data_IF_183574154504
#
_entry.id   IF_183574154504
#
_cell.length_a   1.000
_cell.length_b   1.000
_cell.length_c   1.000
_cell.angle_alpha   90.00
_cell.angle_beta   90.00
_cell.angle_gamma   90.00
#
_symmetry.space_group_name_H-M   'P 1'
#
loop_
_entity.id
_entity.type
_entity.pdbx_description
1 polymer ?
#
# COMPACT_ATOMS: atom_id res chain seq x y z
N UNK A 1 -1.45 -0.23 -7.87
CA UNK A 1 0.03 0.52 -7.49
C UNK A 1 0.79 0.50 -8.36
N UNK A 2 1.20 -1.01 -8.06
CA UNK A 2 2.31 -1.67 -9.61
C UNK A 2 2.21 -0.89 -11.07
N UNK A 3 0.98 -1.49 -11.45
CA UNK A 3 0.68 -0.96 -12.54
C UNK A 3 0.48 0.64 -12.82
N UNK A 4 0.55 1.89 -11.30
CA UNK A 4 0.68 2.73 -12.08
C UNK A 4 2.53 3.31 -12.18
N UNK A 5 3.40 2.68 -11.56
CA UNK A 5 4.62 2.82 -11.48
C UNK A 5 4.53 2.28 -12.85
N UNK A 6 4.40 1.09 -13.51
CA UNK A 6 4.94 0.48 -15.16
C UNK A 6 4.36 1.67 -15.82
N UNK A 7 3.09 2.07 -15.62
CA UNK A 7 2.55 2.74 -16.87
C UNK A 7 3.70 4.66 -16.75
N UNK A 8 4.30 4.97 -15.49
CA UNK A 8 4.56 6.10 -15.18
C UNK A 8 6.11 6.04 -15.62
N UNK A 9 6.84 5.03 -15.33
CA UNK A 9 8.18 4.54 -16.02
C UNK A 9 8.05 4.00 -17.64
N UNK A 10 7.10 3.93 -18.61
CA UNK A 10 6.92 3.53 -20.00
C UNK A 10 6.89 4.72 -20.71
N UNK A 11 5.98 5.84 -19.18
CA UNK A 11 5.88 7.30 -20.15
C UNK A 11 7.27 7.96 -19.96
N UNK A 12 7.88 8.13 -19.00
CA UNK A 12 9.22 8.72 -18.87
C UNK A 12 10.71 7.82 -19.68
N UNK A 13 10.63 6.88 -19.50
CA UNK A 13 12.01 5.80 -20.14
C UNK A 13 11.57 5.15 -21.25
N UNK A 14 11.71 5.84 -22.67
CA UNK A 14 11.95 5.11 -23.85
C UNK A 14 12.59 4.18 -24.18
N UNK A 15 13.86 4.10 -23.42
CA UNK A 15 14.27 3.27 -23.66
C UNK A 15 13.95 1.69 -22.82
N UNK A 16 14.06 0.35 -23.77
CA UNK A 16 13.38 -0.77 -23.55
C UNK A 16 14.29 -0.97 -22.80
N UNK A 17 15.76 -1.27 -22.66
CA UNK A 17 16.55 -1.95 -21.93
C UNK A 17 17.12 -0.94 -20.52
N UNK A 18 16.97 0.18 -20.74
CA UNK A 18 16.90 0.69 -19.44
C UNK A 18 15.79 0.41 -18.55
N UNK A 19 14.70 0.46 -18.98
CA UNK A 19 13.47 0.14 -18.55
C UNK A 19 13.01 -0.94 -17.81
N UNK A 20 13.68 -2.11 -18.52
CA UNK A 20 13.56 -3.49 -18.12
C UNK A 20 14.15 -3.66 -16.58
N UNK A 21 16.01 -3.54 -16.92
CA UNK A 21 16.38 -3.01 -15.80
C UNK A 21 16.28 -2.66 -14.23
N UNK A 22 15.89 -1.10 -14.80
CA UNK A 22 15.08 -0.34 -13.91
C UNK A 22 13.79 -0.62 -12.89
N UNK A 23 13.28 -1.51 -13.91
CA UNK A 23 11.60 -2.64 -13.51
C UNK A 23 12.18 -3.44 -12.42
N UNK A 24 13.15 -4.38 -13.10
CA UNK A 24 14.08 -5.69 -11.96
C UNK A 24 13.92 -5.06 -10.65
N UNK A 25 15.28 -3.71 -10.87
CA UNK A 25 15.63 -3.40 -9.26
C UNK A 25 14.34 -3.00 -8.64
N UNK A 26 13.71 -1.91 -8.91
CA UNK A 26 12.27 -1.61 -8.61
C UNK A 26 11.15 -2.69 -7.89
N UNK A 27 11.16 -3.58 -8.94
CA UNK A 27 9.83 -4.96 -8.52
C UNK A 27 10.44 -5.12 -7.45
N UNK A 28 11.51 -5.71 -6.88
CA UNK A 28 12.54 -6.59 -5.94
C UNK A 28 12.41 -5.91 -4.50
N UNK A 29 12.50 -4.22 -3.97
CA UNK A 29 12.34 -3.36 -3.40
C UNK A 29 10.97 -2.90 -3.05
N UNK A 30 10.04 -3.00 -4.38
CA UNK A 30 8.68 -2.53 -4.10
C UNK A 30 8.14 -3.94 -3.38
N UNK A 31 8.33 -5.36 -3.61
CA UNK A 31 7.64 -6.47 -3.33
C UNK A 31 7.91 -6.66 -1.58
N UNK A 32 9.22 -6.12 -1.17
CA UNK A 32 9.88 -5.91 0.32
C UNK A 32 8.68 -5.25 1.08
N UNK A 33 8.65 -3.72 0.41
CA UNK A 33 8.24 -3.12 1.26
C UNK A 33 6.16 -3.34 1.21
N UNK A 34 5.69 -4.12 -0.02
CA UNK A 34 4.40 -4.51 0.19
C UNK A 34 4.42 -5.49 1.23
N UNK A 35 5.46 -6.38 1.35
CA UNK A 35 5.49 -7.64 2.50
C UNK A 35 5.41 -7.14 3.78
N UNK A 36 6.08 -5.51 4.21
CA UNK A 36 6.31 -4.62 5.59
C UNK A 36 5.14 -4.17 5.59
N UNK A 37 4.72 -3.50 4.75
CA UNK A 37 2.63 -2.99 4.71
C UNK A 37 2.22 -4.05 5.14
N UNK A 38 2.10 -4.77 4.69
CA UNK A 38 0.99 -6.01 5.17
C UNK A 38 1.55 -6.48 6.44
N UNK A 39 2.47 -6.87 7.10
CA UNK A 39 2.91 -7.44 8.53
C UNK A 39 2.29 -5.63 9.60
N UNK A 40 2.91 -4.63 8.82
CA UNK A 40 2.35 -3.72 9.74
C UNK A 40 0.81 -3.34 9.79
N UNK A 41 0.06 -3.93 8.36
CA UNK A 41 -1.30 -4.23 8.75
C UNK A 41 -2.24 -5.30 9.51
N UNK A 42 -1.14 -6.46 9.52
CA UNK A 42 -1.61 -7.68 10.91
C UNK A 42 -1.33 -7.13 11.89
N UNK A 43 -0.03 -6.21 12.59
CA UNK A 43 0.00 -5.98 14.06
C UNK A 43 -1.25 -5.29 14.49
N UNK A 44 -1.55 -4.07 13.63
CA UNK A 44 -2.34 -3.39 14.04
C UNK A 44 -4.28 -3.99 14.10
N UNK A 45 -4.15 -4.94 12.95
CA UNK A 45 -5.25 -5.33 13.09
C UNK A 45 -5.30 -6.63 14.47
N UNK A 46 -4.23 -6.85 14.84
CA UNK A 46 -3.89 -7.85 16.10
C UNK A 46 -4.43 -7.02 17.37
N UNK A 47 -3.58 -5.66 17.47
CA UNK A 47 -3.73 -4.50 18.14
C UNK A 47 -5.39 -4.50 18.68
N UNK A 48 -5.65 -4.32 17.55
CA UNK A 48 -7.48 -3.82 17.32
C UNK A 48 -8.48 -4.51 17.73
N UNK A 49 -8.17 -6.28 17.40
CA UNK A 49 -8.38 -7.43 18.17
C UNK A 49 -8.54 -7.85 19.31
N UNK A 50 -7.68 -7.23 20.08
CA UNK A 50 -7.15 -7.26 21.74
C UNK A 50 -7.79 -6.51 22.51
N UNK A 51 -8.18 -5.35 21.40
CA UNK A 51 -9.12 -3.95 22.40
C UNK A 51 -10.57 -4.27 22.46
N UNK A 52 -10.47 -4.25 23.85
CA UNK A 52 -12.13 -4.73 24.13
C UNK A 52 -12.91 -3.92 23.69
N UNK A 53 -13.73 -4.00 22.82
CA UNK A 53 -14.91 -3.31 22.06
C UNK A 53 -15.87 -2.70 22.87
N UNK A 54 -15.51 -2.70 24.18
CA UNK A 54 -16.61 -1.89 25.29
C UNK A 54 -17.16 -0.28 25.33
N UNK A 55 -16.13 0.73 24.71
CA UNK A 55 -16.21 1.55 24.38
C UNK A 55 -17.12 2.16 23.29
N UNK A 56 -17.32 1.67 22.59
CA UNK A 56 -18.74 2.30 21.05
C UNK A 56 -19.70 2.10 21.88
N UNK A 57 -20.12 3.61 21.88
CA UNK A 57 -21.55 4.41 22.43
C UNK A 57 -22.84 3.83 21.88
N UNK A 58 -22.57 3.52 20.58
CA UNK A 58 -23.89 2.14 19.78
C UNK A 58 -23.95 0.95 20.42
N UNK A 59 -22.70 0.14 21.04
CA UNK A 59 -22.44 -1.08 21.37
C UNK A 59 -23.20 -0.89 23.08
N UNK A 60 -22.85 -0.03 23.44
CA UNK A 60 -23.24 0.28 24.52
C UNK A 60 -24.87 0.69 24.75
N UNK A 61 -25.54 1.37 24.23
CA UNK A 61 -26.90 1.57 23.69
C UNK A 61 -27.46 0.71 23.59
N UNK A 62 -26.95 -0.66 22.60
CA UNK A 62 -27.55 -1.94 22.24
C UNK A 62 -27.72 -2.56 23.48
N UNK A 63 -26.81 -2.51 23.93
CA UNK A 63 -26.63 -3.68 25.28
C UNK A 63 -27.60 -2.76 26.28
N UNK A 64 -27.71 -1.71 26.52
CA UNK A 64 -28.94 -0.79 27.75
C UNK A 64 -30.26 -1.79 27.11
N UNK A 65 -30.70 -1.45 26.01
CA UNK A 65 -31.67 -1.70 25.10
C UNK A 65 -32.26 -3.16 25.41
N UNK A 66 -31.11 -4.12 25.08
CA UNK A 66 -31.25 -5.69 25.03
C UNK A 66 -31.60 -5.86 26.18
N UNK A 67 -30.60 -5.53 27.44
CA UNK A 67 -30.58 -5.43 28.91
C UNK A 67 -32.61 -4.97 29.95
N UNK A 68 -32.60 -3.77 28.78
CA UNK A 68 -33.99 -3.75 29.45
C UNK A 68 -35.18 -4.96 28.63
N UNK A 69 -35.00 -5.28 28.10
CA UNK A 69 -35.63 -5.72 26.95
C UNK A 69 -35.82 -7.22 28.15
N UNK A 70 -35.15 -7.96 28.42
CA UNK A 70 -35.14 -8.95 28.92
C UNK A 70 -35.05 -8.80 30.17
N UNK A 71 -35.53 -7.76 30.98
CA UNK A 71 -35.71 -7.26 32.71
C UNK A 71 -37.38 -7.26 32.35
N UNK A 72 -37.63 -6.44 31.42
CA UNK A 72 -39.30 -6.18 30.86
C UNK A 72 -40.15 -7.88 30.53
N UNK A 73 -39.32 -8.80 29.91
CA UNK A 73 -39.58 -9.57 29.49
C UNK A 73 -39.91 -10.61 30.92
N UNK A 74 -38.62 -10.58 31.65
CA UNK A 74 -38.48 -11.75 33.21
C UNK A 74 -39.55 -10.83 33.84
N UNK A 75 -40.36 -10.03 33.88
CA UNK A 75 -41.47 -9.72 34.24
C UNK A 75 -42.67 -9.76 33.70
N UNK A 76 -42.91 -10.24 32.72
CA UNK A 76 -44.13 -10.58 31.72
C UNK A 76 -44.14 -12.05 31.58
N UNK A 77 -43.10 -12.55 31.95
CA UNK A 77 -42.90 -14.55 32.29
C UNK A 77 -44.16 -14.76 33.44
N UNK A 78 -43.81 -13.96 34.72
CA UNK A 78 -45.10 -14.12 35.44
C UNK A 78 -46.09 -13.89 35.32
N UNK A 79 -46.49 -12.98 33.99
CA UNK A 79 -48.02 -13.23 33.56
C UNK A 79 -48.46 -14.15 32.82
N UNK A 80 -47.70 -15.23 32.52
CA UNK A 80 -48.19 -16.39 31.67
C UNK A 80 -48.02 -16.53 30.47
N UNK A 81 -46.81 -15.79 29.67
CA UNK A 81 -46.72 -15.64 28.58
C UNK A 81 -45.22 -16.75 28.71
N UNK A 82 -45.29 -17.03 27.34
CA UNK A 82 -43.68 -18.07 27.26
C UNK A 82 -42.20 -17.16 27.01
N UNK A 83 -41.75 -17.39 27.57
CA UNK A 83 -40.04 -17.02 27.78
C UNK A 83 -39.90 -17.19 26.17
N UNK A 84 -39.32 -15.75 25.59
CA UNK A 84 -38.49 -15.55 24.88
C UNK A 84 -37.16 -16.11 24.99
N UNK A 85 -36.25 -17.38 24.37
CA UNK A 85 -35.84 -18.06 24.51
C UNK A 85 -34.46 -17.14 25.08
N UNK A 86 -33.83 -17.47 25.94
CA UNK A 86 -32.65 -16.11 26.43
C UNK A 86 -31.27 -16.40 25.36
N UNK A 87 -31.82 -17.20 24.52
CA UNK A 87 -30.42 -17.52 22.82
C UNK A 87 -31.20 -16.32 21.94
N UNK A 88 -32.27 -15.59 21.87
CA UNK A 88 -32.65 -14.14 21.21
C UNK A 88 -32.01 -13.38 21.85
N UNK A 89 -31.17 -12.86 23.09
CA UNK A 89 -31.14 -11.84 24.24
C UNK A 89 -29.46 -11.68 22.90
N UNK A 90 -28.69 -13.55 23.80
CA UNK A 90 -27.22 -13.43 23.36
C UNK A 90 -27.23 -13.37 21.70
N UNK A 91 -28.08 -13.62 21.08
CA UNK A 91 -27.89 -13.15 19.42
C UNK A 91 -28.55 -11.75 19.19
N UNK A 92 -29.02 -10.86 19.70
CA UNK A 92 -28.66 -9.51 19.97
C UNK A 92 -27.89 -8.78 20.33
N UNK A 93 -27.31 -9.10 20.84
CA UNK A 93 -25.82 -8.95 21.76
C UNK A 93 -24.83 -8.66 20.81
N UNK A 94 -24.72 -10.30 19.98
CA UNK A 94 -23.65 -11.07 19.29
C UNK A 94 -23.79 -10.13 18.25
N UNK A 95 -24.79 -9.98 17.53
CA UNK A 95 -25.37 -9.19 16.60
C UNK A 95 -25.02 -7.94 16.50
N UNK A 96 -25.11 -6.71 17.62
CA UNK A 96 -24.34 -5.43 17.59
C UNK A 96 -22.82 -5.26 17.93
N UNK A 97 -22.55 -6.52 18.42
CA UNK A 97 -21.10 -6.62 18.54
C UNK A 97 -20.81 -6.59 17.23
N UNK A 98 -20.83 -7.49 16.39
CA UNK A 98 -20.49 -7.85 14.93
C UNK A 98 -20.35 -6.73 14.18
N UNK A 99 -21.98 -6.04 13.90
CA UNK A 99 -22.16 -4.40 13.21
C UNK A 99 -21.29 -3.96 13.66
N UNK A 100 -20.52 -3.55 14.74
CA UNK A 100 -19.61 -2.54 15.40
C UNK A 100 -18.48 -2.74 15.18
N UNK A 101 -17.73 -4.28 15.09
CA UNK A 101 -16.86 -4.81 14.78
C UNK A 101 -16.44 -4.65 13.27
N UNK A 102 -17.22 -4.85 12.39
CA UNK A 102 -17.18 -5.31 11.50
C UNK A 102 -16.94 -3.84 10.20
N UNK A 103 -17.04 -2.87 11.14
CA UNK A 103 -17.39 -1.05 10.75
C UNK A 103 -15.65 -0.93 10.75
N UNK A 104 -15.33 -0.82 12.22
CA UNK A 104 -14.16 -0.64 12.77
C UNK A 104 -12.86 -1.52 12.03
N UNK A 105 -13.15 -2.85 11.80
CA UNK A 105 -12.60 -3.76 10.91
C UNK A 105 -12.46 -2.87 9.57
N UNK A 106 -12.72 -2.80 9.25
CA UNK A 106 -13.37 -2.32 7.60
C UNK A 106 -12.15 -0.44 7.75
N UNK A 107 -12.66 0.48 8.12
CA UNK A 107 -11.99 1.84 8.98
C UNK A 107 -10.11 1.58 8.98
N UNK A 108 -10.02 0.52 9.79
CA UNK A 108 -8.86 0.06 10.23
C UNK A 108 -8.01 -0.95 8.98
N UNK A 109 -8.49 -1.49 8.21
CA UNK A 109 -8.15 -1.82 6.76
C UNK A 109 -7.31 -0.40 5.77
N UNK A 110 -8.84 -0.02 5.78
CA UNK A 110 -8.90 1.08 4.63
C UNK A 110 -7.31 2.07 5.81
N UNK A 111 -6.90 3.06 7.03
CA UNK A 111 -6.22 3.77 7.56
C UNK A 111 -4.40 2.33 7.63
N UNK A 112 -4.95 1.74 7.94
CA UNK A 112 -3.45 0.65 7.81
C UNK A 112 -2.77 0.37 5.99
N UNK A 113 -4.01 0.19 5.59
CA UNK A 113 -3.71 0.32 4.23
C UNK A 113 -3.36 1.56 3.25
N UNK A 114 -3.98 2.10 3.63
CA UNK A 114 -3.43 3.97 3.46
C UNK A 114 -2.70 4.39 3.90
N UNK A 115 -2.03 4.25 5.28
CA UNK A 115 -0.68 4.84 5.38
C UNK A 115 0.27 3.85 5.00
N UNK A 116 0.01 2.74 5.00
CA UNK A 116 1.41 1.89 4.77
C UNK A 116 1.55 1.88 3.20
N UNK A 117 0.61 1.73 2.12
CA UNK A 117 0.72 1.75 0.81
C UNK A 117 0.62 3.72 0.23
N UNK A 118 -0.02 4.68 1.00
CA UNK A 118 0.00 5.60 0.09
C UNK A 118 0.37 6.69 0.84
N UNK A 119 0.07 6.99 2.22
CA UNK A 119 0.49 8.45 2.88
C UNK A 119 2.04 8.23 4.23
N UNK A 120 2.23 6.98 3.95
CA UNK A 120 3.62 6.19 5.37
C UNK A 120 4.77 6.59 4.96
N UNK A 121 5.95 6.92 5.30
CA UNK A 121 7.31 7.14 4.90
C UNK A 121 8.14 5.75 4.24
N UNK A 122 7.21 4.56 4.02
CA UNK A 122 7.50 3.56 3.78
C UNK A 122 7.04 3.14 2.58
N UNK A 123 5.98 4.25 1.90
CA UNK A 123 5.22 4.11 1.13
C UNK A 123 5.97 3.36 -0.77
N UNK A 124 5.27 2.45 -1.42
CA UNK A 124 6.00 1.74 -2.46
C UNK A 124 5.98 3.26 -3.90
N UNK A 125 5.44 4.37 -3.56
CA UNK A 125 5.92 4.98 -4.69
C UNK A 125 6.66 6.15 -4.24
N UNK A 126 6.58 6.05 -2.91
CA UNK A 126 7.97 7.08 -2.55
C UNK A 126 9.52 6.19 -2.97
N UNK A 127 9.36 4.97 -3.58
CA UNK A 127 10.42 4.51 -3.66
C UNK A 127 11.50 4.74 -4.82
N UNK A 128 10.74 5.11 -6.10
CA UNK A 128 12.01 5.52 -6.85
C UNK A 128 11.59 7.81 -6.81
N UNK A 129 12.78 8.14 -6.03
CA UNK A 129 12.92 9.42 -5.16
C UNK A 129 14.40 9.88 -5.79
N UNK A 130 14.64 11.19 -5.91
CA UNK A 130 15.65 11.38 -6.37
C UNK A 130 16.99 11.42 -5.36
N UNK A 131 16.60 10.72 -3.99
CA UNK A 131 17.27 10.02 -2.96
C UNK A 131 18.01 9.11 -3.51
N UNK A 132 17.05 8.05 -4.20
CA UNK A 132 17.00 6.61 -4.23
C UNK A 132 18.19 6.57 -5.48
N UNK A 133 18.01 7.71 -6.20
CA UNK A 133 18.77 7.90 -7.64
C UNK A 133 19.84 8.31 -6.87
N UNK A 134 20.64 8.95 -6.03
CA UNK A 134 21.44 9.33 -5.47
C UNK A 134 22.54 8.24 -4.93
N UNK A 135 21.81 7.51 -4.30
CA UNK A 135 22.18 6.41 -3.08
C UNK A 135 22.88 5.04 -4.35
N UNK A 136 22.17 5.44 -5.39
CA UNK A 136 23.26 4.01 -6.58
C UNK A 136 24.14 4.38 -6.70
N UNK A 137 25.16 3.22 -6.17
CA UNK A 137 26.42 2.89 -6.46
C UNK A 137 26.97 3.08 -7.99
N UNK A 138 28.17 3.46 -8.65
CA UNK A 138 28.73 3.77 -9.82
C UNK A 138 28.37 2.91 -10.61
N UNK A 139 29.06 1.43 -10.05
CA UNK A 139 28.60 0.11 -10.74
C UNK A 139 27.11 0.00 -11.62
N UNK A 140 26.14 0.19 -10.46
CA UNK A 140 24.99 0.11 -9.73
C UNK A 140 24.20 1.04 -11.05
N UNK A 141 24.55 1.81 -11.55
CA UNK A 141 24.21 3.17 -12.16
C UNK A 141 24.99 2.77 -13.91
N UNK A 142 25.75 2.28 -13.60
CA UNK A 142 26.63 1.78 -15.07
C UNK A 142 26.07 0.20 -15.64
N UNK A 143 25.27 -0.27 -14.64
CA UNK A 143 24.34 -1.49 -15.03
C UNK A 143 23.29 -0.91 -15.69
N UNK A 144 22.50 -0.16 -14.76
CA UNK A 144 20.66 0.50 -15.07
C UNK A 144 21.08 1.05 -16.45
N UNK A 145 21.37 2.11 -16.69
CA UNK A 145 21.52 3.27 -17.76
C UNK A 145 23.24 3.59 -18.64
N UNK A 146 23.88 2.32 -18.18
CA UNK A 146 25.57 2.76 -19.19
C UNK A 146 25.19 2.35 -20.25
N UNK A 147 25.74 2.88 -21.17
CA UNK A 147 25.85 2.86 -22.59
C UNK A 147 26.26 1.46 -22.84
N UNK A 148 25.80 0.69 -24.24
CA UNK A 148 25.72 -0.63 -24.99
C UNK A 148 26.90 -0.21 -25.31
N UNK A 149 28.33 -1.20 -25.36
CA UNK A 149 29.52 -0.80 -26.00
C UNK A 149 28.91 -0.69 -27.48
N UNK A 150 28.57 -1.07 -28.19
CA UNK A 150 28.00 -0.79 -29.36
C UNK A 150 27.51 0.69 -30.15
N UNK A 151 26.71 1.43 -28.79
CA UNK A 151 26.13 2.95 -28.81
C UNK A 151 27.53 3.50 -28.61
N UNK A 152 28.30 3.40 -27.85
CA UNK A 152 29.17 4.28 -26.73
C UNK A 152 30.62 3.98 -28.26
N UNK A 153 30.69 2.82 -28.76
CA UNK A 153 32.04 3.39 -29.84
C UNK A 153 31.20 3.91 -31.31
N UNK A 154 29.98 3.96 -31.67
CA UNK A 154 29.40 4.66 -32.33
C UNK A 154 29.49 6.22 -32.05
N UNK A 155 28.97 6.53 -31.09
CA UNK A 155 29.04 7.77 -30.46
C UNK A 155 30.72 8.07 -30.48
N UNK A 156 31.98 7.47 -30.37
CA UNK A 156 33.00 8.09 -30.60
C UNK A 156 33.27 7.91 -32.30
N UNK A 157 32.99 6.96 -33.18
CA UNK A 157 32.89 7.60 -34.19
C UNK A 157 32.35 8.97 -35.10
N UNK A 158 31.32 8.93 -34.80
CA UNK A 158 30.25 10.31 -34.79
C UNK A 158 30.92 11.66 -34.09
N UNK A 159 31.58 11.22 -32.94
CA UNK A 159 32.33 12.69 -32.66
C UNK A 159 33.51 12.99 -32.92
N UNK A 160 34.27 11.82 -33.97
CA UNK A 160 35.58 12.03 -34.73
C UNK A 160 34.44 12.34 -36.19
N UNK A 161 34.35 11.95 -36.55
CA UNK A 161 33.32 12.82 -37.86
C UNK A 161 32.90 13.80 -37.87
N UNK A 162 32.26 14.08 -36.76
CA UNK A 162 31.77 15.76 -36.03
C UNK A 162 33.05 16.49 -36.24
N UNK A 163 34.09 16.16 -35.95
CA UNK A 163 35.48 16.84 -35.61
C UNK A 163 35.64 17.29 -36.53
N UNK A 164 36.19 15.97 -37.39
CA UNK A 164 36.70 16.06 -39.10
C UNK A 164 36.03 17.21 -39.48
N UNK A 165 34.31 17.13 -39.65
CA UNK A 165 33.78 17.76 -40.91
C UNK A 165 33.99 19.18 -40.42
N UNK A 166 34.07 19.62 -38.71
CA UNK A 166 34.41 21.35 -38.50
C UNK A 166 35.44 21.57 -38.35
N UNK A 167 36.85 20.79 -38.88
CA UNK A 167 37.66 21.33 -39.29
C UNK A 167 38.10 21.51 -40.76
N UNK A 168 37.42 20.89 -41.55
CA UNK A 168 37.44 20.97 -42.99
C UNK A 168 36.60 21.55 -43.46
N UNK A 169 35.41 22.28 -42.94
CA UNK A 169 34.75 23.98 -42.46
C UNK A 169 35.82 25.01 -42.22
N UNK A 170 36.35 24.71 -41.42
CA UNK A 170 37.22 25.62 -40.50
C UNK A 170 38.29 26.32 -41.79
N UNK A 171 38.32 25.12 -42.79
CA UNK A 171 39.89 25.46 -43.83
C UNK A 171 39.35 25.85 -44.73
N UNK A 172 38.00 25.58 -45.57
CA UNK A 172 37.41 26.07 -46.09
C UNK A 172 36.30 27.77 -46.54
N UNK A 173 36.57 28.24 -44.83
CA UNK A 173 36.30 29.60 -45.12
C UNK A 173 37.73 30.00 -44.49
#
# INVERSE_FOLDING_TARGET
MHTFILKVLLSICPDEQIRDKLVNVLVDELSKRYSEAMDQAQIILKAERMNLMTLDNKFQQTLDISQKRSHQEQYEIVKGKKKAPMSSYIHDILAAYYAVASKRFIDICMQATGYCLLTGPRKPLGLFSPQFVADLAEDQLMEIAGENAALSRRREQLKKGIQDLETGRKIMM
#
